data_IF_575627344672
#
_entry.id   IF_575627344672
#
_cell.length_a   1.000
_cell.length_b   1.000
_cell.length_c   1.000
_cell.angle_alpha   90.00
_cell.angle_beta   90.00
_cell.angle_gamma   90.00
#
_symmetry.space_group_name_H-M   'P 1'
#
loop_
_entity.id
_entity.type
_entity.pdbx_description
1 polymer ?
#
# COMPACT_ATOMS: atom_id res chain seq x y z
N UNK A 1 31.50 -0.60 10.15
CA UNK A 1 31.12 -0.71 8.39
C UNK A 1 30.57 -0.42 7.57
N UNK A 2 31.30 0.92 6.88
CA UNK A 2 30.67 1.53 6.32
C UNK A 2 29.46 1.55 5.52
N UNK A 3 28.47 2.34 5.47
CA UNK A 3 27.27 2.43 4.85
C UNK A 3 27.68 2.75 3.23
N UNK A 4 27.68 1.54 2.94
CA UNK A 4 27.71 1.80 1.27
C UNK A 4 26.59 2.05 0.91
N UNK A 5 26.23 2.96 0.08
CA UNK A 5 24.87 3.62 -0.67
C UNK A 5 25.22 2.95 -1.81
N UNK A 6 23.69 2.88 -1.85
CA UNK A 6 23.15 2.30 -3.76
C UNK A 6 24.00 2.66 -4.67
N UNK A 7 24.06 1.94 -6.01
CA UNK A 7 24.42 2.71 -6.72
C UNK A 7 23.33 2.73 -7.80
N UNK A 8 23.02 3.69 -8.55
CA UNK A 8 21.97 3.93 -9.69
C UNK A 8 22.25 2.80 -11.09
N UNK A 9 21.53 2.41 -11.57
CA UNK A 9 21.46 1.61 -12.76
C UNK A 9 20.69 2.59 -13.91
N UNK A 10 21.17 2.20 -15.23
CA UNK A 10 20.41 2.77 -16.10
C UNK A 10 20.94 2.24 -17.33
N UNK A 11 20.00 1.37 -17.98
CA UNK A 11 20.31 0.34 -18.98
C UNK A 11 21.12 -1.02 -18.84
N UNK A 12 21.03 -1.12 -17.84
CA UNK A 12 22.14 -2.64 -16.99
C UNK A 12 23.56 -1.82 -17.01
N UNK A 13 24.06 -0.52 -16.83
CA UNK A 13 24.81 0.19 -16.82
C UNK A 13 25.42 0.77 -15.38
N UNK A 14 25.73 0.42 -14.43
CA UNK A 14 26.14 0.96 -13.08
C UNK A 14 26.70 2.81 -13.47
N UNK A 15 25.83 4.01 -12.85
CA UNK A 15 26.28 4.67 -13.22
C UNK A 15 27.16 5.54 -12.18
N UNK A 16 28.19 6.88 -12.47
CA UNK A 16 29.27 6.99 -12.19
C UNK A 16 28.52 7.53 -10.43
N UNK A 17 29.35 7.27 -9.25
CA UNK A 17 29.26 7.23 -7.52
C UNK A 17 28.84 8.69 -7.52
N UNK A 18 29.43 9.52 -7.66
CA UNK A 18 28.85 11.11 -7.78
C UNK A 18 27.02 11.33 -8.19
N UNK A 19 27.39 10.80 -9.49
CA UNK A 19 26.06 11.29 -10.08
C UNK A 19 24.66 9.87 -9.56
N UNK A 20 25.04 9.24 -9.42
CA UNK A 20 24.40 8.28 -8.28
C UNK A 20 23.59 8.82 -6.84
N UNK A 21 24.67 9.83 -6.62
CA UNK A 21 24.78 10.02 -4.97
C UNK A 21 23.60 11.18 -5.53
N UNK A 22 23.74 12.40 -6.25
CA UNK A 22 22.99 13.27 -6.51
C UNK A 22 21.58 13.35 -6.84
N UNK A 23 21.40 11.81 -7.82
CA UNK A 23 20.03 11.44 -8.32
C UNK A 23 19.36 10.67 -6.42
N UNK A 24 19.99 9.77 -6.25
CA UNK A 24 19.56 9.61 -4.99
C UNK A 24 18.93 10.70 -4.14
N UNK A 25 19.65 11.57 -3.46
CA UNK A 25 19.63 12.78 -2.70
C UNK A 25 18.26 13.17 -2.84
N UNK A 26 18.49 14.02 -4.64
CA UNK A 26 17.43 14.96 -5.32
C UNK A 26 16.00 14.16 -5.07
N UNK A 27 15.88 12.65 -5.42
CA UNK A 27 14.69 12.16 -5.37
C UNK A 27 14.33 11.93 -4.09
N UNK A 28 15.23 11.65 -2.94
CA UNK A 28 14.35 11.55 -1.61
C UNK A 28 14.31 12.98 -1.36
N UNK A 29 14.94 14.23 -1.61
CA UNK A 29 14.42 15.39 -1.10
C UNK A 29 12.99 16.22 -1.64
N UNK A 30 13.02 15.43 -3.17
CA UNK A 30 11.96 15.67 -3.64
C UNK A 30 10.02 14.76 -3.55
N UNK A 31 10.79 13.92 -2.59
CA UNK A 31 9.80 12.91 -2.61
C UNK A 31 9.50 13.27 -1.07
N UNK A 32 10.10 13.95 0.00
CA UNK A 32 9.70 14.73 1.26
C UNK A 32 9.54 16.14 0.74
N UNK A 33 10.07 16.84 0.24
CA UNK A 33 9.89 18.35 0.44
C UNK A 33 8.70 18.74 -0.08
N UNK A 34 7.30 18.02 -0.38
CA UNK A 34 6.43 18.25 -0.86
C UNK A 34 5.68 19.41 -0.20
N UNK A 35 5.60 18.51 1.41
CA UNK A 35 4.53 19.29 2.44
C UNK A 35 5.56 20.83 2.65
N UNK A 36 6.82 21.53 2.56
CA UNK A 36 7.22 22.50 2.69
C UNK A 36 6.54 23.65 1.19
N UNK A 37 6.31 23.22 -0.22
CA UNK A 37 5.84 23.85 -1.28
C UNK A 37 3.91 23.80 -1.31
N UNK A 38 3.11 23.50 -0.58
CA UNK A 38 1.79 23.71 -0.42
C UNK A 38 1.16 24.53 0.91
N UNK A 39 0.56 24.64 0.23
CA UNK A 39 -0.36 25.85 1.53
C UNK A 39 -0.50 25.00 3.09
N UNK A 40 -0.44 25.43 4.06
CA UNK A 40 -1.20 24.42 5.03
C UNK A 40 -2.46 24.58 5.61
N UNK A 41 -3.21 25.14 5.14
CA UNK A 41 -4.44 24.84 5.22
C UNK A 41 -5.46 23.49 5.93
N UNK A 42 -5.49 23.34 6.85
CA UNK A 42 -6.28 22.35 7.69
C UNK A 42 -7.50 21.60 6.68
N UNK A 43 -7.24 20.73 6.17
CA UNK A 43 -7.94 19.71 5.41
C UNK A 43 -9.58 19.57 6.13
N UNK A 44 -10.24 18.72 5.55
CA UNK A 44 -11.64 18.32 6.55
C UNK A 44 -11.73 17.09 7.34
N UNK A 45 -10.50 15.70 6.62
CA UNK A 45 -9.61 14.89 7.71
C UNK A 45 -9.04 15.24 8.76
N UNK A 46 -8.26 15.97 8.62
CA UNK A 46 -7.69 16.91 9.95
C UNK A 46 -8.22 17.63 10.56
N UNK A 47 -9.42 18.86 10.31
CA UNK A 47 -10.26 18.45 11.37
C UNK A 47 -11.60 18.03 12.07
N UNK A 48 -11.71 17.05 11.49
CA UNK A 48 -12.39 15.93 12.16
C UNK A 48 -11.56 15.13 12.82
N UNK A 49 -10.39 14.66 12.71
CA UNK A 49 -9.17 14.30 13.59
C UNK A 49 -9.17 14.52 14.97
N UNK A 50 -8.91 16.20 14.48
CA UNK A 50 -9.00 16.97 15.94
C UNK A 50 -10.03 17.69 16.31
N UNK A 51 -11.30 17.18 16.05
CA UNK A 51 -12.42 17.47 17.28
C UNK A 51 -12.87 16.32 17.52
N UNK A 52 -11.98 15.11 17.21
CA UNK A 52 -12.07 13.58 17.71
C UNK A 52 -11.26 13.59 19.12
N UNK A 53 -10.12 14.74 18.92
CA UNK A 53 -9.12 15.02 20.04
C UNK A 53 -10.07 14.73 21.50
N UNK A 54 -10.87 15.38 21.59
CA UNK A 54 -12.02 16.33 22.97
C UNK A 54 -12.47 14.94 22.92
N UNK A 55 -13.11 13.71 22.25
CA UNK A 55 -13.33 13.06 22.52
C UNK A 55 -12.72 11.46 22.34
N UNK A 56 -11.29 11.64 22.52
CA UNK A 56 -10.68 10.74 22.25
C UNK A 56 -10.61 9.34 23.32
N UNK A 57 -11.26 10.23 24.51
CA UNK A 57 -11.40 8.94 25.42
C UNK A 57 -12.75 7.61 25.49
N UNK A 58 -13.50 8.37 24.44
CA UNK A 58 -14.61 7.55 24.38
C UNK A 58 -14.29 6.45 23.25
N UNK A 59 -12.83 6.01 22.54
CA UNK A 59 -12.36 5.29 22.08
C UNK A 59 -12.78 3.61 22.65
N UNK A 60 -13.41 3.30 21.82
CA UNK A 60 -13.33 1.03 22.48
C UNK A 60 -12.54 0.49 21.92
N UNK A 61 -11.85 0.29 22.50
CA UNK A 61 -10.31 -1.17 21.62
C UNK A 61 -11.30 -2.29 22.29
N UNK A 62 -12.30 -2.71 22.87
CA UNK A 62 -12.30 -3.75 23.76
C UNK A 62 -12.84 -4.70 22.57
N UNK A 63 -13.96 -3.83 21.99
CA UNK A 63 -14.89 -4.62 20.74
C UNK A 63 -14.95 -3.99 19.33
N UNK A 64 -13.13 -4.42 18.84
CA UNK A 64 -12.75 -3.65 17.64
C UNK A 64 -14.13 -3.68 15.69
N UNK A 65 -15.09 -4.46 16.33
CA UNK A 65 -16.13 -4.74 15.44
C UNK A 65 -17.34 -4.13 15.85
N UNK A 66 -17.27 -3.33 16.87
CA UNK A 66 -18.86 -2.18 17.58
C UNK A 66 -18.94 -1.35 16.37
N UNK A 67 -20.57 -1.49 15.72
CA UNK A 67 -20.86 -0.10 15.24
C UNK A 67 -20.82 1.13 15.17
N UNK A 68 -20.56 1.15 16.51
CA UNK A 68 -20.87 2.53 17.11
C UNK A 68 -19.43 3.37 17.05
N UNK A 69 -18.56 2.36 17.28
CA UNK A 69 -16.87 2.32 17.27
C UNK A 69 -16.17 3.38 16.29
N UNK A 70 -15.75 4.55 16.45
CA UNK A 70 -15.25 5.70 15.73
C UNK A 70 -13.53 5.32 15.85
N UNK A 71 -13.27 5.17 14.34
CA UNK A 71 -11.70 5.17 14.03
C UNK A 71 -10.85 6.46 13.68
N UNK A 72 -11.90 7.54 14.17
CA UNK A 72 -11.35 9.28 14.40
C UNK A 72 -11.12 9.21 15.44
N UNK A 73 -11.88 8.58 16.39
CA UNK A 73 -11.55 8.72 18.16
C UNK A 73 -10.48 7.41 18.15
N UNK A 74 -10.19 6.67 18.26
CA UNK A 74 -9.43 5.38 18.50
C UNK A 74 -8.21 5.96 17.62
N UNK A 75 -8.21 6.74 16.77
CA UNK A 75 -6.84 7.37 16.37
C UNK A 75 -6.15 8.65 17.00
N UNK A 76 -7.50 9.33 17.65
CA UNK A 76 -6.86 10.67 18.25
C UNK A 76 -6.66 10.53 19.98
N UNK A 77 -7.37 9.34 20.38
CA UNK A 77 -6.64 8.34 21.52
C UNK A 77 -4.93 8.20 21.62
N UNK A 78 -4.61 7.12 20.58
CA UNK A 78 -3.34 6.74 20.17
C UNK A 78 -2.52 8.43 19.79
N UNK A 79 -2.65 9.50 18.95
CA UNK A 79 -2.01 10.63 18.34
C UNK A 79 -2.28 11.88 19.67
N UNK A 80 -3.03 11.75 20.55
CA UNK A 80 -2.77 13.02 21.56
C UNK A 80 -2.03 12.82 22.78
N UNK A 81 -1.45 11.68 23.38
CA UNK A 81 0.00 11.36 24.06
C UNK A 81 1.15 12.18 23.49
N UNK A 82 0.99 11.83 22.04
CA UNK A 82 2.76 12.38 21.50
C UNK A 82 2.78 13.63 21.17
N UNK A 83 1.12 14.80 21.25
CA UNK A 83 1.85 15.64 21.48
C UNK A 83 1.30 16.32 19.47
N UNK A 84 1.46 15.59 19.11
CA UNK A 84 0.87 15.77 17.59
C UNK A 84 -0.49 16.42 17.50
N UNK A 85 -0.35 17.79 16.44
CA UNK A 85 -1.49 18.45 16.60
C UNK A 85 -1.51 19.29 15.23
N UNK A 86 -2.51 19.56 14.88
CA UNK A 86 -2.65 20.80 13.78
C UNK A 86 -1.26 21.55 12.97
N UNK A 87 -0.69 22.19 14.01
CA UNK A 87 1.07 23.30 13.64
C UNK A 87 2.10 22.08 13.58
N UNK A 88 2.22 20.90 13.88
CA UNK A 88 3.18 19.98 13.73
C UNK A 88 3.08 18.94 13.17
N UNK A 89 1.80 18.00 12.85
CA UNK A 89 1.35 17.16 11.73
C UNK A 89 2.39 16.86 10.92
N UNK A 90 2.77 17.63 10.11
CA UNK A 90 3.05 17.42 8.96
C UNK A 90 5.05 17.12 9.02
N UNK A 91 5.79 17.36 10.04
CA UNK A 91 6.98 17.27 10.76
C UNK A 91 7.17 15.64 10.64
N UNK A 92 5.92 15.04 11.11
CA UNK A 92 5.48 13.73 11.41
C UNK A 92 5.59 12.85 9.98
N UNK A 93 4.29 13.87 9.46
CA UNK A 93 4.56 13.08 8.22
C UNK A 93 5.73 13.02 7.65
N UNK A 94 6.20 14.17 6.79
CA UNK A 94 7.59 14.13 6.62
C UNK A 94 8.24 12.85 7.00
N UNK A 95 9.19 13.32 8.27
CA UNK A 95 9.77 12.04 8.91
C UNK A 95 9.31 10.30 8.54
N UNK A 96 8.07 10.17 8.45
CA UNK A 96 7.32 8.80 8.17
C UNK A 96 7.40 8.43 6.78
N UNK A 97 7.75 9.96 5.67
CA UNK A 97 7.51 9.50 4.24
C UNK A 97 9.19 9.26 3.98
N UNK A 98 10.35 10.04 4.71
CA UNK A 98 11.24 9.52 4.32
C UNK A 98 11.80 8.58 5.08
N UNK A 99 11.38 8.17 6.08
CA UNK A 99 11.77 6.45 6.12
C UNK A 99 11.26 5.56 5.40
N UNK A 100 9.87 5.58 4.91
CA UNK A 100 8.92 4.84 3.86
C UNK A 100 9.45 4.97 2.36
N UNK A 101 10.52 5.98 2.25
CA UNK A 101 10.98 5.90 1.16
C UNK A 101 12.57 5.36 1.07
N UNK A 102 12.86 6.27 2.29
CA UNK A 102 14.85 5.66 2.41
C UNK A 102 15.09 4.48 2.93
N UNK A 103 14.24 3.58 3.53
CA UNK A 103 14.46 2.09 3.85
C UNK A 103 14.52 0.99 2.39
N UNK A 104 13.67 1.31 1.75
CA UNK A 104 13.20 0.41 0.73
C UNK A 104 15.06 1.15 -0.41
N UNK A 105 15.13 2.09 -0.32
CA UNK A 105 16.37 2.19 -1.24
C UNK A 105 17.67 1.92 -0.86
N UNK A 106 18.06 1.62 0.78
CA UNK A 106 19.06 1.38 1.30
C UNK A 106 19.24 -0.34 1.17
N UNK A 107 18.13 -0.77 0.80
CA UNK A 107 18.29 -2.38 0.93
C UNK A 107 18.77 -2.86 -0.88
N UNK A 108 18.60 -2.13 -1.77
CA UNK A 108 19.03 -2.20 -2.87
C UNK A 108 21.01 -2.21 -2.96
N UNK A 109 21.55 -2.68 -3.48
CA UNK A 109 22.85 -2.67 -4.15
C UNK A 109 22.82 -1.87 -5.57
N UNK A 110 22.49 -2.24 -6.42
CA UNK A 110 22.05 -1.48 -7.82
C UNK A 110 20.68 -1.58 -7.60
N UNK A 111 20.14 -0.12 -8.09
CA UNK A 111 19.03 0.52 -7.70
C UNK A 111 18.54 0.76 -9.56
N UNK A 112 17.43 0.30 -10.62
CA UNK A 112 17.13 0.68 -11.77
C UNK A 112 16.39 1.38 -11.13
N UNK A 113 17.10 2.62 -12.50
CA UNK A 113 16.21 4.19 -12.29
C UNK A 113 15.03 4.22 -12.32
N UNK A 114 14.44 3.56 -13.54
CA UNK A 114 12.80 3.11 -13.09
C UNK A 114 12.47 2.43 -11.43
N UNK A 115 12.75 2.16 -10.86
CA UNK A 115 12.22 1.66 -10.10
C UNK A 115 12.55 2.70 -8.99
N UNK A 116 13.85 2.90 -8.48
CA UNK A 116 14.11 4.25 -7.85
C UNK A 116 12.87 5.36 -8.25
N UNK A 117 12.85 6.12 -9.61
CA UNK A 117 11.63 6.92 -10.20
C UNK A 117 10.25 6.52 -9.63
N UNK A 118 9.59 5.24 -9.61
CA UNK A 118 8.35 5.03 -9.19
C UNK A 118 8.26 5.06 -7.60
N UNK A 119 9.57 4.39 -7.21
CA UNK A 119 9.35 4.54 -5.32
C UNK A 119 9.43 6.39 -4.92
N UNK A 120 10.01 7.01 -6.18
CA UNK A 120 9.88 8.46 -5.20
C UNK A 120 8.53 9.11 -5.67
N UNK A 121 8.37 8.80 -7.05
CA UNK A 121 6.54 9.22 -7.24
C UNK A 121 6.21 8.61 -6.38
N UNK A 122 5.71 7.22 -5.70
CA UNK A 122 4.59 6.92 -4.57
C UNK A 122 5.16 7.77 -2.90
N UNK A 123 6.27 8.44 -3.03
CA UNK A 123 6.45 9.01 -2.14
C UNK A 123 6.17 10.58 -1.99
N UNK A 124 6.04 11.01 -3.11
CA UNK A 124 5.43 12.44 -3.62
C UNK A 124 3.91 12.34 -3.40
N UNK A 125 3.18 11.08 -4.09
CA UNK A 125 1.80 10.96 -3.96
C UNK A 125 1.78 10.78 -2.21
N UNK A 126 2.64 10.20 -1.48
CA UNK A 126 1.94 9.69 0.27
C UNK A 126 2.43 11.19 1.09
N UNK A 127 3.24 12.67 0.55
CA UNK A 127 3.79 13.46 0.82
C UNK A 127 2.27 14.44 1.11
N UNK A 128 1.51 14.01 -0.38
CA UNK A 128 0.10 15.04 -0.29
C UNK A 128 -0.77 14.76 1.29
N UNK A 129 -1.18 13.05 1.75
CA UNK A 129 -1.62 12.68 2.31
C UNK A 129 -1.05 12.70 3.91
N UNK A 130 0.11 12.81 4.10
CA UNK A 130 1.13 13.61 5.28
C UNK A 130 1.08 14.29 5.78
N UNK A 131 0.80 15.58 4.85
CA UNK A 131 1.50 16.75 5.17
C UNK A 131 0.15 17.48 6.49
N UNK A 132 -0.75 17.12 6.57
CA UNK A 132 -1.81 17.22 7.50
C UNK A 132 -2.21 16.34 8.71
N UNK A 133 -2.60 16.78 9.49
CA UNK A 133 -3.34 15.68 10.82
C UNK A 133 -3.84 14.53 10.30
N UNK A 134 -3.55 13.33 10.29
CA UNK A 134 -4.38 12.50 10.04
C UNK A 134 -3.86 10.95 10.60
N UNK A 135 -4.88 10.02 10.25
CA UNK A 135 -4.92 8.83 10.58
C UNK A 135 -3.97 8.19 9.92
N UNK A 136 -3.74 7.95 8.64
CA UNK A 136 -2.41 7.58 8.41
C UNK A 136 -0.48 7.81 9.02
N UNK A 137 -0.77 8.84 9.60
CA UNK A 137 0.75 9.02 10.54
C UNK A 137 0.59 7.42 11.33
N UNK A 138 -0.22 7.03 11.78
CA UNK A 138 -0.26 5.37 12.45
C UNK A 138 0.03 4.66 11.59
N UNK A 139 -0.98 4.93 10.44
CA UNK A 139 -0.63 3.50 9.70
C UNK A 139 0.60 3.53 8.97
N UNK A 140 1.35 4.13 8.83
CA UNK A 140 3.00 4.61 8.65
C UNK A 140 3.78 4.31 9.63
N UNK A 141 3.57 4.48 10.99
CA UNK A 141 4.29 3.70 12.08
C UNK A 141 4.25 2.40 11.73
N UNK A 142 2.82 1.53 11.67
CA UNK A 142 2.57 0.47 11.38
C UNK A 142 3.56 -0.17 9.92
N UNK A 143 3.55 0.33 9.05
CA UNK A 143 4.27 0.37 7.61
C UNK A 143 5.38 0.08 7.87
N UNK A 144 6.22 0.70 9.07
CA UNK A 144 7.57 0.96 9.15
C UNK A 144 7.92 -0.12 9.99
N UNK A 145 6.92 -0.35 11.24
CA UNK A 145 7.24 -1.60 11.56
C UNK A 145 7.51 -3.01 10.32
N UNK A 146 6.78 -3.19 9.76
CA UNK A 146 6.67 -4.18 8.43
C UNK A 146 8.04 -3.84 8.18
N UNK A 147 8.23 -2.59 7.80
CA UNK A 147 9.51 -2.76 6.80
C UNK A 147 10.95 -3.14 7.61
N UNK A 148 11.15 -2.84 9.04
CA UNK A 148 11.97 -3.18 9.54
C UNK A 148 12.37 -4.35 10.19
N UNK A 149 11.19 -5.12 10.45
CA UNK A 149 11.01 -7.06 10.22
C UNK A 149 11.15 -7.46 9.20
N UNK A 150 10.93 -6.88 8.10
CA UNK A 150 11.42 -7.66 6.74
C UNK A 150 12.73 -7.54 6.71
N UNK A 151 13.65 -6.74 7.56
CA UNK A 151 15.32 -7.29 6.71
C UNK A 151 15.31 -7.84 8.20
N UNK A 152 14.90 -8.35 9.16
CA UNK A 152 15.10 -9.54 9.73
C UNK A 152 14.24 -11.27 9.27
N UNK A 153 15.22 -11.85 10.10
CA UNK A 153 14.05 -13.57 10.01
C UNK A 153 12.97 -13.61 10.43
N UNK A 154 12.53 -12.88 11.10
CA UNK A 154 11.30 -13.00 12.13
C UNK A 154 10.38 -11.99 10.93
N UNK A 155 10.44 -11.79 10.10
CA UNK A 155 9.03 -10.84 9.06
C UNK A 155 7.97 -11.52 8.96
N UNK A 156 7.77 -13.08 8.78
CA UNK A 156 6.31 -13.06 9.00
C UNK A 156 5.60 -12.30 10.33
N UNK A 157 6.20 -12.76 11.43
CA UNK A 157 5.48 -12.45 12.13
C UNK A 157 5.70 -10.67 12.48
N UNK A 158 6.37 -10.47 12.47
CA UNK A 158 6.51 -8.82 12.30
C UNK A 158 5.45 -8.14 11.41
N UNK A 159 5.47 -8.96 10.69
CA UNK A 159 3.96 -8.67 9.15
C UNK A 159 2.56 -8.57 10.08
N UNK A 160 2.45 -10.27 10.28
CA UNK A 160 1.15 -10.40 11.09
C UNK A 160 1.09 -9.72 12.42
N UNK A 161 1.83 -9.23 13.20
CA UNK A 161 1.70 -8.68 14.39
C UNK A 161 1.30 -7.17 14.01
N UNK A 162 2.27 -6.59 13.24
CA UNK A 162 2.01 -5.41 13.20
C UNK A 162 0.25 -4.75 12.40
N UNK A 163 0.22 -5.86 12.01
CA UNK A 163 -0.83 -5.38 10.77
C UNK A 163 -2.09 -5.85 11.80
N UNK A 164 -2.43 -6.94 13.08
CA UNK A 164 -3.29 -7.45 13.98
C UNK A 164 -3.17 -6.75 14.64
N UNK A 165 -2.32 -5.74 14.92
CA UNK A 165 -2.77 -4.67 16.67
C UNK A 165 -3.24 -3.46 15.66
N UNK A 166 -2.52 -3.26 14.70
CA UNK A 166 -3.16 -1.99 13.74
C UNK A 166 -4.92 -2.18 13.15
N UNK A 167 -5.22 -3.44 12.94
CA UNK A 167 -6.45 -4.16 12.72
C UNK A 167 -7.28 -4.10 14.27
N UNK A 168 -6.70 -4.48 14.98
CA UNK A 168 -7.86 -4.19 16.79
C UNK A 168 -7.61 -2.76 17.16
N UNK A 169 -6.75 -1.93 16.88
CA UNK A 169 -7.06 -0.69 17.73
C UNK A 169 -7.33 0.69 16.49
N UNK A 170 -7.11 0.48 15.08
CA UNK A 170 -7.85 1.72 14.43
C UNK A 170 -8.46 1.03 13.50
N UNK A 171 -8.27 -0.13 12.54
CA UNK A 171 -9.09 -0.42 11.32
C UNK A 171 -9.13 -2.09 11.03
N UNK A 172 -10.24 -2.57 11.61
CA UNK A 172 -10.37 -3.70 11.92
C UNK A 172 -10.67 -5.10 10.46
N UNK A 173 -10.18 -4.12 9.47
CA UNK A 173 -10.02 -4.77 8.25
C UNK A 173 -8.46 -4.74 7.41
N UNK A 174 -7.91 -4.69 8.77
CA UNK A 174 -6.51 -4.85 8.36
C UNK A 174 -5.98 -6.24 8.87
N UNK A 175 -6.96 -6.83 9.87
CA UNK A 175 -7.32 -8.33 10.08
C UNK A 175 -7.57 -8.78 8.65
N UNK A 176 -8.57 -8.90 8.21
CA UNK A 176 -8.56 -9.60 7.08
C UNK A 176 -7.49 -9.33 5.87
N UNK A 177 -6.83 -8.17 5.97
CA UNK A 177 -5.31 -8.33 5.23
C UNK A 177 -4.53 -9.05 5.36
N UNK A 178 -4.07 -9.00 6.48
CA UNK A 178 -3.08 -9.82 7.55
C UNK A 178 -3.61 -11.13 6.99
N UNK A 179 -5.27 -11.75 6.80
CA UNK A 179 -5.44 -13.43 6.85
C UNK A 179 -5.09 -13.38 5.20
N UNK A 180 -5.53 -12.75 4.14
CA UNK A 180 -5.22 -12.46 3.09
C UNK A 180 -3.85 -12.77 2.19
N UNK A 181 -3.09 -12.00 3.57
CA UNK A 181 -1.51 -12.65 3.55
C UNK A 181 -1.39 -13.99 2.83
N UNK A 182 -1.50 -14.52 4.20
CA UNK A 182 -1.13 -15.54 5.19
C UNK A 182 -1.87 -16.73 3.96
N UNK A 183 -3.18 -16.73 3.28
CA UNK A 183 -3.61 -17.07 1.84
C UNK A 183 -2.77 -17.19 0.72
N UNK A 184 -2.44 -15.83 0.42
CA UNK A 184 -1.23 -15.97 -0.37
C UNK A 184 -0.38 -16.65 -0.76
N UNK A 185 0.64 -16.35 0.63
CA UNK A 185 1.60 -16.60 1.02
C UNK A 185 1.17 -18.76 1.11
N UNK A 186 0.23 -19.11 1.63
CA UNK A 186 -0.11 -20.80 1.24
C UNK A 186 0.00 -21.01 0.18
N UNK A 187 -0.85 -20.25 -1.04
CA UNK A 187 -1.27 -20.41 -2.37
C UNK A 187 -0.21 -20.39 -3.69
N UNK A 188 0.88 -19.73 -3.07
CA UNK A 188 2.15 -19.28 -3.90
C UNK A 188 2.77 -20.26 -5.09
N UNK A 189 2.58 -21.51 -4.08
CA UNK A 189 3.11 -22.56 -5.17
C UNK A 189 2.24 -23.25 -5.91
N UNK A 190 1.08 -22.94 -6.20
CA UNK A 190 -0.05 -23.03 -7.36
C UNK A 190 -0.56 -21.94 -7.97
N UNK A 191 0.26 -21.01 -7.69
CA UNK A 191 -0.01 -19.90 -8.66
C UNK A 191 0.89 -19.51 -9.92
N UNK A 192 -0.10 -19.78 -10.94
CA UNK A 192 0.51 -19.72 -12.38
C UNK A 192 -0.74 -18.24 -12.95
N UNK A 193 -0.36 -17.95 -13.90
CA UNK A 193 -1.33 -16.51 -14.65
C UNK A 193 -2.55 -17.05 -14.38
N UNK A 194 -3.44 -18.27 -14.84
CA UNK A 194 -4.31 -18.89 -15.00
C UNK A 194 -5.22 -18.84 -13.69
N UNK A 195 -4.88 -20.01 -13.55
CA UNK A 195 -4.85 -20.17 -11.47
C UNK A 195 -4.86 -18.93 -10.84
N UNK A 196 -4.22 -17.89 -10.96
CA UNK A 196 -4.46 -16.58 -9.96
C UNK A 196 -5.79 -16.31 -10.36
N UNK A 197 -6.45 -15.93 -11.20
CA UNK A 197 -7.91 -15.50 -11.67
C UNK A 197 -9.19 -16.40 -10.99
N UNK A 198 -8.47 -17.52 -10.99
CA UNK A 198 -9.32 -18.43 -10.25
C UNK A 198 -9.39 -18.67 -9.01
N UNK A 199 -8.15 -18.70 -8.33
CA UNK A 199 -8.20 -18.32 -6.68
C UNK A 199 -8.39 -17.07 -6.46
N UNK A 200 -8.53 -15.83 -7.06
CA UNK A 200 -9.10 -14.50 -6.98
C UNK A 200 -10.03 -14.28 -7.01
N UNK A 201 -10.48 -15.38 -8.41
CA UNK A 201 -12.88 -15.21 -7.94
C UNK A 201 -13.03 -15.94 -6.67
N UNK A 202 -12.19 -17.35 -6.61
CA UNK A 202 -12.97 -18.08 -5.17
C UNK A 202 -11.74 -17.55 -3.65
N UNK A 203 -11.35 -16.80 -3.89
CA UNK A 203 -11.17 -15.66 -2.68
C UNK A 203 -12.20 -14.86 -2.01
N UNK A 204 -13.07 -13.89 -3.32
CA UNK A 204 -13.77 -13.10 -3.33
C UNK A 204 -15.26 -14.19 -3.02
N UNK A 205 -15.12 -15.23 -3.59
CA UNK A 205 -16.71 -16.21 -3.04
C UNK A 205 -16.32 -16.58 -1.70
N UNK A 206 -15.15 -16.79 -1.40
CA UNK A 206 -14.90 -16.85 0.19
C UNK A 206 -15.49 -15.88 1.33
N UNK A 207 -15.12 -14.91 1.04
CA UNK A 207 -15.27 -13.66 1.87
C UNK A 207 -16.56 -13.49 1.54
N UNK A 208 -17.23 -13.43 0.63
CA UNK A 208 -18.54 -12.81 0.17
C UNK A 208 -19.72 -13.78 0.79
N UNK A 209 -19.36 -15.11 0.88
CA UNK A 209 -19.98 -16.19 2.04
C UNK A 209 -20.04 -15.74 3.06
N UNK A 210 -18.54 -15.56 3.56
CA UNK A 210 -18.27 -15.58 4.42
C UNK A 210 -19.13 -14.24 5.42
N UNK A 211 -18.92 -13.43 4.78
CA UNK A 211 -19.65 -11.68 5.44
C UNK A 211 -21.63 -12.01 5.21
N UNK A 212 -21.58 -12.47 4.03
CA UNK A 212 -23.24 -12.64 4.11
C UNK A 212 -23.58 -13.74 5.23
N UNK A 213 -23.02 -14.47 5.32
CA UNK A 213 -23.57 -15.73 6.11
C UNK A 213 -23.41 -15.62 7.91
N UNK A 214 -22.38 -14.50 7.84
CA UNK A 214 -22.33 -14.42 9.74
C UNK A 214 -22.85 -12.75 9.76
N UNK A 215 -22.70 -11.76 8.66
CA UNK A 215 -23.55 -10.41 9.32
C UNK A 215 -25.03 -10.36 8.46
N UNK A 216 -25.12 -11.35 7.71
CA UNK A 216 -26.73 -11.45 6.90
C UNK A 216 -27.08 -9.92 5.94
N UNK A 217 -25.70 -9.81 5.56
CA UNK A 217 -25.89 -8.64 4.41
C UNK A 217 -25.04 -8.31 3.40
N UNK A 218 -24.90 -8.10 2.07
CA UNK A 218 -24.17 -8.34 0.95
C UNK A 218 -22.45 -7.40 1.67
N UNK A 219 -22.05 -7.88 1.00
CA UNK A 219 -20.68 -6.63 1.02
C UNK A 219 -20.53 -6.24 0.00
N UNK A 220 -21.74 -5.70 -0.99
CA UNK A 220 -21.59 -4.58 -1.67
C UNK A 220 -22.55 -3.65 -0.94
N UNK A 221 -22.65 -3.95 0.26
CA UNK A 221 -24.04 -3.13 0.76
C UNK A 221 -22.55 -1.68 1.46
N UNK A 222 -21.50 -2.84 1.96
CA UNK A 222 -20.74 -2.03 2.93
C UNK A 222 -20.21 -1.06 1.94
N UNK A 223 -19.82 -1.41 0.44
CA UNK A 223 -19.58 0.26 -0.02
C UNK A 223 -20.47 1.28 -0.93
N UNK A 224 -21.82 0.57 -0.53
CA UNK A 224 -22.61 1.29 -0.97
C UNK A 224 -23.38 2.23 -0.05
N UNK A 225 -23.16 2.06 1.12
CA UNK A 225 -23.38 2.87 2.71
C UNK A 225 -21.95 3.80 2.80
N UNK A 226 -20.80 3.38 2.29
CA UNK A 226 -19.66 4.31 2.43
C UNK A 226 -19.54 5.38 1.23
N UNK A 227 -20.51 5.01 0.27
CA UNK A 227 -20.70 5.72 -1.22
C UNK A 227 -21.92 7.08 -1.06
N UNK A 228 -23.18 6.27 -0.06
CA UNK A 228 -23.94 7.25 -0.08
C UNK A 228 -23.50 8.61 1.01
N UNK A 229 -22.86 8.06 2.09
CA UNK A 229 -21.98 8.92 3.09
C UNK A 229 -21.26 10.01 2.16
N UNK A 230 -20.88 9.51 0.65
CA UNK A 230 -19.76 11.23 0.12
C UNK A 230 -20.80 11.49 -0.75
N UNK A 231 -21.88 10.74 -1.25
CA UNK A 231 -22.88 11.67 -2.35
C UNK A 231 -23.58 12.55 -1.84
N UNK A 232 -24.24 12.41 -0.54
CA UNK A 232 -24.64 13.56 0.31
C UNK A 232 -23.55 14.26 0.85
N UNK A 233 -22.54 14.49 0.24
CA UNK A 233 -21.86 15.83 0.59
C UNK A 233 -21.97 17.05 -0.75
N UNK A 234 -21.68 17.79 0.01
CA UNK A 234 -21.71 19.22 -1.40
C UNK A 234 -20.90 18.80 -2.31
N UNK A 235 -20.09 18.27 -2.52
CA UNK A 235 -19.12 18.03 -3.84
C UNK A 235 -18.91 16.41 -3.56
N UNK A 236 -20.34 15.65 -4.65
CA UNK A 236 -19.91 13.91 -4.92
C UNK A 236 -18.44 13.66 -4.78
N UNK A 237 -18.04 13.37 -4.69
CA UNK A 237 -16.34 12.22 -4.93
C UNK A 237 -16.00 12.21 -6.90
N UNK A 238 -15.48 13.53 -7.34
CA UNK A 238 -15.56 12.62 -8.81
C UNK A 238 -15.11 11.45 -9.14
N UNK A 239 -14.51 10.84 -7.85
CA UNK A 239 -13.24 9.30 -7.88
C UNK A 239 -14.07 8.24 -7.19
N UNK A 240 -15.09 8.54 -7.18
CA UNK A 240 -16.18 7.09 -6.71
C UNK A 240 -16.10 5.94 -7.38
N UNK A 241 -15.92 4.75 -6.39
CA UNK A 241 -15.94 3.69 -7.43
C UNK A 241 -17.34 2.74 -6.84
N UNK A 242 -18.72 2.91 -7.76
CA UNK A 242 -19.52 2.23 -7.96
C UNK A 242 -19.26 0.90 -9.13
N UNK A 243 -20.62 0.04 -7.67
CA UNK A 243 -20.46 -1.42 -7.97
C UNK A 243 -20.77 -1.74 -9.38
N UNK A 244 -20.75 -2.15 -10.08
CA UNK A 244 -21.63 -2.54 -11.47
C UNK A 244 -22.08 -3.71 -12.15
N UNK A 245 -22.39 -4.68 -10.71
CA UNK A 245 -23.26 -5.82 -10.34
C UNK A 245 -24.02 -5.62 -9.42
N UNK A 246 -25.31 -5.46 -9.13
CA UNK A 246 -26.15 -5.04 -8.01
C UNK A 246 -27.21 -6.68 -8.05
N UNK A 247 -26.42 -7.57 -7.97
CA UNK A 247 -26.49 -9.11 -7.57
C UNK A 247 -26.53 -9.26 -6.00
N UNK A 248 -27.35 -9.48 -5.51
CA UNK A 248 -27.47 -10.01 -3.96
C UNK A 248 -26.72 -11.59 -3.77
N UNK A 249 -26.26 -12.32 -4.48
CA UNK A 249 -26.55 -13.59 -4.41
C UNK A 249 -24.30 -13.48 -4.37
N UNK A 250 -23.80 -14.84 -3.70
CA UNK A 250 -22.56 -14.83 -3.71
C UNK A 250 -22.01 -14.25 -4.92
N UNK A 251 -22.40 -15.25 -5.83
CA UNK A 251 -21.19 -15.11 -7.24
C UNK A 251 -21.49 -13.77 -7.79
N UNK A 252 -22.46 -13.22 -7.85
CA UNK A 252 -22.62 -11.29 -8.00
C UNK A 252 -21.76 -11.03 -7.55
N UNK A 253 -21.50 -10.71 -6.29
CA UNK A 253 -20.71 -10.27 -5.47
C UNK A 253 -19.38 -10.33 -5.56
N UNK A 254 -18.51 -11.65 -5.39
CA UNK A 254 -17.62 -12.19 -5.89
C UNK A 254 -16.76 -11.27 -6.90
N UNK A 255 -17.85 -11.86 -8.34
CA UNK A 255 -17.59 -11.16 -9.22
C UNK A 255 -17.16 -9.43 -9.64
N UNK A 256 -18.20 -9.03 -9.22
CA UNK A 256 -18.30 -7.41 -8.64
C UNK A 256 -16.90 -7.14 -7.88
N UNK A 257 -16.47 -7.73 -6.52
CA UNK A 257 -15.34 -7.49 -6.28
C UNK A 257 -14.14 -7.64 -6.96
N UNK A 258 -13.93 -8.32 -8.24
CA UNK A 258 -13.82 -8.95 -8.70
C UNK A 258 -12.91 -7.83 -9.80
N UNK A 259 -13.94 -7.09 -10.68
CA UNK A 259 -14.00 -6.28 -11.52
C UNK A 259 -13.39 -5.01 -10.29
N UNK A 260 -13.48 -4.90 -9.26
CA UNK A 260 -13.32 -3.50 -8.84
C UNK A 260 -11.85 -3.91 -8.29
N UNK A 261 -10.84 -5.06 -7.91
CA UNK A 261 -10.23 -4.97 -8.11
C UNK A 261 -9.37 -4.94 -9.52
N UNK A 262 -9.74 -5.24 -10.85
CA UNK A 262 -8.72 -4.94 -11.95
C UNK A 262 -9.21 -3.34 -11.65
N UNK A 263 -10.03 -2.53 -11.98
CA UNK A 263 -9.94 -0.88 -11.51
C UNK A 263 -9.63 -0.74 -10.77
N UNK A 264 -9.22 -0.74 -9.56
CA UNK A 264 -7.80 -0.35 -8.40
C UNK A 264 -6.81 -0.65 -9.32
N UNK A 265 -6.47 -1.87 -9.74
CA UNK A 265 -5.23 -1.98 -10.54
C UNK A 265 -4.55 -1.44 -11.53
N UNK A 266 -5.57 -1.14 -12.50
CA UNK A 266 -5.92 -0.59 -13.77
C UNK A 266 -6.83 0.41 -13.51
N UNK A 267 -6.61 2.14 -13.05
CA UNK A 267 -7.66 2.86 -12.58
C UNK A 267 -7.90 3.84 -14.25
N UNK A 268 -7.66 3.29 -15.14
CA UNK A 268 -8.02 3.95 -16.59
C UNK A 268 -9.17 5.11 -16.61
N UNK A 269 -10.37 4.95 -15.91
CA UNK A 269 -11.11 5.28 -16.29
C UNK A 269 -10.62 6.97 -15.60
N UNK A 270 -9.95 7.46 -14.81
CA UNK A 270 -9.42 8.06 -13.99
C UNK A 270 -8.39 9.27 -14.93
N UNK A 271 -8.41 8.68 -16.43
CA UNK A 271 -7.85 9.50 -17.25
C UNK A 271 -9.20 10.51 -17.95
N UNK A 272 -10.00 9.81 -17.83
CA UNK A 272 -11.39 10.43 -18.48
C UNK A 272 -11.65 11.93 -17.58
N UNK A 273 -11.33 12.17 -16.28
CA UNK A 273 -11.23 13.06 -15.09
C UNK A 273 -10.53 14.20 -15.80
N UNK A 274 -9.37 13.91 -16.61
CA UNK A 274 -8.51 15.10 -16.99
C UNK A 274 -7.69 15.69 -16.27
N UNK A 275 -6.63 15.20 -15.38
CA UNK A 275 -5.81 16.29 -14.19
C UNK A 275 -4.98 14.99 -14.62
N UNK A 276 -3.75 16.09 -14.72
CA UNK A 276 -2.07 15.61 -15.11
C UNK A 276 -1.78 14.39 -13.74
N UNK A 277 -1.93 14.60 -12.25
CA UNK A 277 -1.93 13.89 -11.66
C UNK A 277 -2.61 12.73 -11.56
N UNK A 278 -3.40 12.90 -11.93
CA UNK A 278 -5.01 11.62 -12.15
C UNK A 278 -3.58 10.67 -13.16
N UNK A 279 -3.14 11.29 -14.29
CA UNK A 279 -2.91 10.59 -15.42
C UNK A 279 -1.51 9.58 -14.65
N UNK A 280 -0.51 10.63 -13.75
CA UNK A 280 0.62 9.90 -12.94
C UNK A 280 0.39 8.73 -12.15
N UNK A 281 -0.57 9.11 -11.76
CA UNK A 281 -1.39 8.14 -10.59
C UNK A 281 -1.56 6.76 -11.63
N UNK A 282 -2.24 6.92 -12.96
CA UNK A 282 -2.72 5.44 -13.10
C UNK A 282 -1.38 4.99 -13.33
N UNK A 283 -0.63 6.20 -14.73
CA UNK A 283 0.61 5.07 -15.21
C UNK A 283 1.37 4.19 -13.48
N UNK A 284 1.69 4.95 -12.71
CA UNK A 284 2.00 4.79 -11.22
C UNK A 284 1.40 3.56 -11.04
N UNK A 285 0.37 3.14 -11.08
CA UNK A 285 -0.43 1.83 -10.34
C UNK A 285 -0.35 0.81 -11.64
N UNK A 286 -0.82 0.76 -12.88
CA UNK A 286 -0.34 0.03 -14.02
C UNK A 286 1.05 -0.40 -13.73
N UNK A 287 2.03 0.34 -13.79
CA UNK A 287 3.70 -0.14 -13.02
C UNK A 287 3.60 -1.28 -12.11
N UNK A 288 2.66 -0.53 -11.36
CA UNK A 288 3.18 -1.49 -9.92
C UNK A 288 2.37 -2.70 -9.77
N UNK A 289 1.20 -2.53 -10.64
CA UNK A 289 -0.03 -3.95 -10.64
C UNK A 289 0.56 -4.58 -11.42
N UNK A 290 1.49 -4.68 -12.75
CA UNK A 290 2.07 -5.50 -13.76
C UNK A 290 3.29 -5.98 -13.22
N UNK A 291 4.30 -4.97 -12.12
CA UNK A 291 5.42 -5.57 -10.96
C UNK A 291 4.50 -6.42 -10.48
N UNK A 292 3.92 -6.43 -9.13
CA UNK A 292 3.28 -7.59 -8.08
C UNK A 292 2.43 -8.52 -8.93
N UNK A 293 2.01 -8.71 -10.18
CA UNK A 293 1.36 -10.12 -11.03
C UNK A 293 2.82 -10.81 -11.43
N UNK A 294 3.34 -9.86 -12.22
CA UNK A 294 4.39 -10.97 -12.48
C UNK A 294 5.66 -11.57 -11.81
N UNK A 295 5.63 -10.56 -10.69
CA UNK A 295 6.26 -11.28 -9.44
C UNK A 295 6.05 -12.66 -8.64
N UNK A 296 4.46 -12.81 -8.47
CA UNK A 296 3.46 -13.66 -8.04
C UNK A 296 3.44 -14.87 -8.94
N UNK A 297 3.58 -14.56 -10.38
CA UNK A 297 3.12 -15.89 -11.05
C UNK A 297 4.16 -16.38 -11.68
N UNK A 298 5.30 -15.78 -11.76
CA UNK A 298 6.75 -16.34 -11.79
C UNK A 298 7.38 -16.45 -10.96
N UNK A 299 8.67 -17.77 -11.46
CA UNK A 299 9.13 -18.38 -10.32
C UNK A 299 10.65 -17.72 -10.58
N UNK A 300 10.91 -17.59 -11.69
CA UNK A 300 12.08 -16.34 -11.83
C UNK A 300 11.94 -14.78 -12.18
N UNK A 301 12.89 -14.25 -11.89
CA UNK A 301 12.64 -12.34 -12.41
C UNK A 301 14.22 -12.23 -12.94
N UNK A 302 14.21 -12.06 -13.97
CA UNK A 302 15.19 -11.51 -15.33
C UNK A 302 16.31 -12.62 -15.09
N UNK A 303 15.74 -14.10 -15.31
CA UNK A 303 16.95 -15.27 -15.29
C UNK A 303 17.07 -15.63 -13.76
N UNK A 304 16.78 -15.44 -12.79
CA UNK A 304 17.20 -15.71 -11.26
C UNK A 304 15.47 -16.45 -10.66
N UNK A 305 15.48 -17.33 -10.45
CA UNK A 305 14.77 -17.86 -9.10
C UNK A 305 14.47 -17.07 -8.12
N UNK A 306 12.94 -16.39 -8.15
CA UNK A 306 12.62 -15.53 -7.16
C UNK A 306 11.97 -16.43 -5.72
N UNK A 307 13.36 -16.39 -4.62
CA UNK A 307 12.97 -16.68 -3.19
C UNK A 307 11.90 -16.30 -2.83
N UNK A 308 11.92 -17.12 -1.56
CA UNK A 308 10.23 -17.50 -0.84
C UNK A 308 9.77 -15.94 -0.53
N UNK A 309 11.14 -15.63 0.44
CA UNK A 309 11.05 -14.63 1.37
C UNK A 309 10.39 -13.16 0.68
N UNK A 310 11.45 -12.54 -0.28
CA UNK A 310 11.20 -11.59 -1.68
C UNK A 310 9.61 -11.65 -2.49
N UNK A 311 8.97 -12.75 -2.45
CA UNK A 311 7.62 -13.11 -3.06
C UNK A 311 6.67 -13.07 -2.65
N UNK A 312 6.79 -13.51 -0.71
CA UNK A 312 6.13 -12.94 0.47
C UNK A 312 6.09 -11.63 0.57
N UNK A 313 7.34 -10.51 0.95
CA UNK A 313 7.27 -9.57 0.98
C UNK A 313 6.50 -8.99 -0.18
N UNK A 314 6.60 -8.93 -1.67
CA UNK A 314 5.96 -8.85 -2.38
C UNK A 314 4.39 -9.09 -2.71
N UNK A 315 4.15 -10.22 -1.91
CA UNK A 315 2.45 -10.56 -1.53
C UNK A 315 1.70 -9.39 -0.52
N UNK A 316 2.60 -8.75 0.53
CA UNK A 316 1.92 -7.86 1.12
C UNK A 316 1.06 -6.68 0.74
N UNK A 317 1.21 -5.88 -0.48
CA UNK A 317 0.86 -4.67 -1.07
C UNK A 317 -0.31 -5.60 -2.32
N UNK A 318 -0.36 -6.87 -2.27
CA UNK A 318 -1.58 -7.58 -3.14
C UNK A 318 -2.18 -7.63 -2.73
N UNK A 319 -1.85 -8.99 -0.90
CA UNK A 319 -2.88 -9.04 0.10
C UNK A 319 -3.88 -7.35 0.49
N UNK A 320 -2.92 -6.72 0.81
CA UNK A 320 -3.66 -5.09 0.46
C UNK A 320 -4.90 -4.83 -0.64
N UNK A 321 -4.39 -4.54 -1.71
CA UNK A 321 -5.14 -4.76 -2.85
C UNK A 321 -6.29 -5.83 -3.16
N UNK A 322 -5.79 -7.10 -2.47
CA UNK A 322 -7.53 -7.88 -2.52
C UNK A 322 -8.61 -7.59 -1.70
N UNK A 323 -7.96 -6.59 -0.29
CA UNK A 323 -9.08 -6.25 0.43
C UNK A 323 -9.59 -4.87 0.14
N UNK A 324 -9.24 -4.19 -0.31
CA UNK A 324 -9.38 -2.98 -0.50
C UNK A 324 -10.51 -3.31 -2.17
N UNK A 325 -10.75 -3.89 -2.84
CA UNK A 325 -11.79 -4.61 -3.90
C UNK A 325 -12.93 -4.79 -3.23
N UNK A 326 -12.76 -4.93 -2.11
CA UNK A 326 -14.25 -5.31 -1.05
C UNK A 326 -14.62 -4.33 -0.73
N UNK A 327 -13.76 -2.81 0.18
CA UNK A 327 -14.04 -1.81 0.90
C UNK A 327 -14.21 -0.91 0.24
N UNK A 328 -13.00 -0.39 -0.81
CA UNK A 328 -12.56 0.96 -0.87
C UNK A 328 -13.95 2.04 -1.81
N UNK A 329 -13.99 2.68 -1.81
CA UNK A 329 -15.09 3.87 -1.77
C UNK A 329 -14.72 4.72 -2.99
N UNK A 330 -13.48 4.80 -3.05
CA UNK A 330 -12.95 5.84 -4.10
C UNK A 330 -11.50 5.68 -4.40
N UNK A 331 -10.91 6.33 -5.48
CA UNK A 331 -9.86 6.14 -6.09
C UNK A 331 -8.75 7.22 -5.20
N UNK A 332 -9.12 7.52 -4.13
CA UNK A 332 -8.36 8.95 -3.36
C UNK A 332 -7.78 8.49 -2.28
N UNK A 333 -8.59 7.71 -1.36
CA UNK A 333 -8.81 6.90 -0.24
C UNK A 333 -7.85 5.73 -0.86
N UNK A 334 -8.15 5.20 -1.57
CA UNK A 334 -7.12 4.09 -2.13
C UNK A 334 -5.77 4.47 -2.40
N UNK A 335 -5.49 5.50 -3.02
CA UNK A 335 -4.19 5.46 -3.21
C UNK A 335 -3.40 6.34 -1.79
N UNK A 336 -4.37 7.14 -0.77
CA UNK A 336 -3.71 7.09 0.31
C UNK A 336 -3.17 5.65 0.78
N UNK A 337 -4.15 5.29 1.13
CA UNK A 337 -3.67 3.84 1.67
C UNK A 337 -2.63 2.70 1.31
N UNK A 338 -3.05 2.42 -0.23
CA UNK A 338 -2.32 1.99 -0.99
C UNK A 338 -0.71 2.40 -0.81
N UNK A 339 -0.51 3.77 -1.40
CA UNK A 339 0.43 4.19 -0.99
C UNK A 339 1.38 4.34 0.27
N UNK A 340 1.10 3.94 1.57
CA UNK A 340 1.69 3.68 2.61
C UNK A 340 2.20 2.32 2.97
N UNK A 341 1.73 1.65 2.06
CA UNK A 341 1.85 0.24 1.58
C UNK A 341 2.65 -0.73 0.98
N UNK A 342 3.04 -0.15 0.04
CA UNK A 342 3.45 0.07 -1.54
C UNK A 342 5.03 -0.14 -0.98
N UNK A 343 5.71 0.63 0.09
CA UNK A 343 7.38 0.74 0.47
C UNK A 343 7.61 -0.88 0.17
N UNK A 344 6.83 -1.56 1.32
CA UNK A 344 6.89 -3.12 1.20
C UNK A 344 7.56 -4.16 -0.32
N UNK A 345 6.76 -4.01 -1.07
CA UNK A 345 7.14 -4.14 -2.22
C UNK A 345 8.46 -3.62 -3.16
N UNK A 346 9.10 -2.76 -2.37
CA UNK A 346 10.53 -2.33 -3.07
C UNK A 346 11.44 -2.81 -2.09
N UNK A 347 11.08 -3.40 -1.23
CA UNK A 347 12.19 -3.86 -0.29
C UNK A 347 12.52 -5.27 -0.56
N UNK A 348 11.34 -6.04 -1.06
CA UNK A 348 11.37 -7.24 -1.58
C UNK A 348 11.75 -7.35 -2.86
N UNK A 349 11.98 -6.79 -3.65
CA UNK A 349 12.55 -6.29 -5.12
C UNK A 349 13.84 -6.15 -4.82
N UNK A 350 14.50 -5.06 -3.89
CA UNK A 350 15.96 -5.01 -3.17
C UNK A 350 16.58 -6.61 -2.67
N UNK A 351 15.42 -7.05 -1.97
CA UNK A 351 16.54 -8.18 -1.26
C UNK A 351 16.47 -9.30 -2.70
N UNK A 352 15.50 -9.32 -3.37
CA UNK A 352 15.87 -9.97 -4.77
C UNK A 352 16.94 -10.09 -5.66
N UNK A 353 16.67 -8.69 -5.58
CA UNK A 353 17.96 -7.99 -6.65
C UNK A 353 19.08 -8.13 -6.07
N UNK A 354 19.42 -8.02 -4.77
CA UNK A 354 20.30 -8.39 -4.20
C UNK A 354 21.27 -9.79 -3.71
N UNK A 355 20.60 -10.88 -4.07
CA UNK A 355 21.24 -12.12 -3.74
C UNK A 355 21.19 -12.47 -5.00
N UNK A 356 21.23 -12.05 -6.49
CA UNK A 356 21.79 -12.33 -7.90
C UNK A 356 23.40 -11.21 -7.55
N UNK A 357 23.92 -12.39 -7.37
CA UNK A 357 25.24 -11.77 -8.08
C UNK A 357 25.55 -11.46 -9.69
N UNK A 358 25.80 -11.06 -10.54
CA UNK A 358 25.91 -11.20 -12.12
C UNK A 358 27.11 -12.69 -12.01
N UNK A 359 26.55 -13.44 -12.55
CA UNK A 359 27.54 -14.96 -12.81
C UNK A 359 28.44 -14.10 -14.12
N UNK A 360 29.52 -13.73 -13.53
CA UNK A 360 30.51 -13.07 -14.65
C UNK A 360 30.55 -14.38 -15.82
N UNK A 361 29.53 -13.83 -16.64
CA UNK A 361 30.00 -14.57 -18.17
C UNK A 361 31.58 -14.59 -18.59
N UNK A 362 32.54 -15.55 -17.89
CA UNK A 362 33.49 -15.23 -18.06
C UNK A 362 34.06 -16.61 -18.11
N UNK A 363 33.29 -17.79 -18.42
CA UNK A 363 34.48 -18.65 -18.52
C UNK A 363 33.56 -20.03 -19.68
N UNK A 364 33.13 -19.22 -20.91
CA UNK A 364 32.55 -20.19 -21.90
C UNK A 364 33.36 -19.98 -23.30
N UNK A 365 34.43 -19.23 -23.47
CA UNK A 365 35.10 -19.11 -24.22
C UNK A 365 36.18 -20.26 -23.75
N UNK A 366 36.15 -21.21 -24.54
CA UNK A 366 37.73 -22.30 -24.92
C UNK A 366 37.15 -23.28 -23.58
N UNK A 367 36.51 -24.61 -24.07
CA UNK A 367 37.16 -25.57 -24.34
C UNK A 367 36.18 -26.76 -25.47
#
# INVERSE_FOLDING_TARGET
MGLKLPCIEFRGKKLDSSLSFLILFTGLFLSVAMPLLIPRDPGPDAMTLWSSYARADNCNFWNPFSPDRSSYECSAFLLRPTGINLTNAWAYGMFCNFFLTAIPVVVFRRMPLAIFGTLCLWGVVRSFFLENLTKEIIVSVAVLSILFSSLTRKYRGGFFLSAVIYGVLIRPYWILFSLSWVGVCMMKKYVSRMTFFVMLFLFYLAVAMAIQLALGFPVSSIRASNNELRTAGEEGSKSLIVSWLSGSDFVSQALDSMIIFFRLSFPVELILLSGPGQVIFVALMIMTALLLFKVITSTDYKGAPIQTKPKELIAIPLAFLLVQGLFEPDFGSFARHFSMVVPVLFVGLGLMLRANKPVRVESRILN
#
